data_IF_718801463794
#
_entry.id   IF_718801463794
#
_cell.length_a   1.000
_cell.length_b   1.000
_cell.length_c   1.000
_cell.angle_alpha   90.00
_cell.angle_beta   90.00
_cell.angle_gamma   90.00
#
_symmetry.space_group_name_H-M   'P 1'
#
loop_
_entity.id
_entity.type
_entity.pdbx_description
1 polymer ?
#
# COMPACT_ATOMS: atom_id res chain seq x y z
N UNK A 1 -1.43 11.46 23.32
CA UNK A 1 -0.85 10.22 22.56
C UNK A 1 -0.76 11.25 21.40
N UNK A 2 -1.62 12.00 20.68
CA UNK A 2 -0.63 12.67 19.16
C UNK A 2 -0.10 12.96 19.07
N UNK A 3 0.07 14.21 19.85
CA UNK A 3 1.52 15.32 19.83
C UNK A 3 2.67 14.33 20.38
N UNK A 4 2.97 13.18 20.79
CA UNK A 4 3.58 12.61 21.47
C UNK A 4 4.20 12.21 19.77
N UNK A 5 3.24 11.62 18.84
CA UNK A 5 3.35 11.12 17.75
C UNK A 5 4.30 11.88 16.68
N UNK A 6 3.78 12.94 16.50
CA UNK A 6 4.10 14.25 15.70
C UNK A 6 5.77 14.82 16.40
N UNK A 7 6.46 14.82 17.38
CA UNK A 7 7.43 14.98 18.05
C UNK A 7 8.30 13.98 17.57
N UNK A 8 8.20 12.81 17.76
CA UNK A 8 8.61 11.71 17.16
C UNK A 8 9.21 11.35 15.84
N UNK A 9 7.84 11.91 14.78
CA UNK A 9 7.98 11.36 13.55
C UNK A 9 8.61 12.77 13.27
N UNK A 10 8.89 14.29 13.57
CA UNK A 10 9.22 15.64 13.28
C UNK A 10 11.55 14.78 13.27
N UNK A 11 11.21 14.55 14.64
CA UNK A 11 13.24 14.13 15.24
C UNK A 11 13.15 12.89 14.27
N UNK A 12 12.88 11.71 13.86
CA UNK A 12 13.01 10.44 12.95
C UNK A 12 13.29 11.49 11.30
N UNK A 13 12.06 12.27 10.73
CA UNK A 13 12.44 12.99 10.00
C UNK A 13 13.67 13.78 9.75
N UNK A 14 14.20 14.18 10.46
CA UNK A 14 15.17 15.07 10.37
C UNK A 14 16.61 14.51 10.43
N UNK A 15 16.52 13.15 11.07
CA UNK A 15 17.78 12.20 11.33
C UNK A 15 17.93 11.09 10.01
N UNK A 16 17.21 10.99 9.09
CA UNK A 16 16.80 10.02 8.10
C UNK A 16 17.11 10.55 6.97
N UNK A 17 17.88 10.36 5.63
CA UNK A 17 18.07 11.11 4.53
C UNK A 17 17.38 9.39 3.30
N UNK A 18 16.28 8.64 4.22
CA UNK A 18 15.35 7.56 2.80
C UNK A 18 14.25 8.43 3.37
N UNK A 19 13.36 8.00 2.02
CA UNK A 19 12.13 8.54 1.69
C UNK A 19 11.25 7.56 3.32
N UNK A 20 10.25 8.27 3.67
CA UNK A 20 10.03 8.24 5.26
C UNK A 20 8.15 7.75 4.76
N UNK A 21 7.53 6.53 5.01
CA UNK A 21 6.02 6.49 4.72
C UNK A 21 5.39 6.25 6.38
N UNK A 22 4.52 7.21 6.22
CA UNK A 22 3.91 7.03 7.93
C UNK A 22 2.11 6.72 7.49
N UNK A 23 1.88 5.88 8.73
CA UNK A 23 0.52 5.61 8.72
C UNK A 23 -0.20 5.23 10.15
N UNK A 24 -1.15 5.09 10.05
CA UNK A 24 -2.55 4.76 11.14
C UNK A 24 -3.23 5.52 11.43
N UNK A 25 -4.44 5.13 11.57
CA UNK A 25 -5.30 6.68 12.55
C UNK A 25 -5.14 7.78 11.27
N UNK A 26 -4.83 7.58 9.80
CA UNK A 26 -5.11 8.29 8.83
C UNK A 26 -6.78 8.55 8.42
N UNK A 27 -7.78 9.57 8.68
CA UNK A 27 -8.37 9.61 8.32
C UNK A 27 -9.03 10.77 7.75
N UNK A 28 -8.89 11.66 7.93
CA UNK A 28 -8.69 12.88 6.74
C UNK A 28 -7.66 13.48 6.36
N UNK A 29 -8.28 14.58 5.32
CA UNK A 29 -7.12 15.25 4.75
C UNK A 29 -6.26 16.06 5.58
N UNK A 30 -6.94 16.52 7.08
CA UNK A 30 -6.06 17.17 7.79
C UNK A 30 -5.28 16.27 8.53
N UNK A 31 -5.73 14.92 8.56
CA UNK A 31 -4.33 14.30 8.76
C UNK A 31 -3.06 13.72 8.12
N UNK A 32 -3.31 13.93 7.17
CA UNK A 32 -2.61 13.93 5.59
C UNK A 32 -1.32 15.25 5.78
N UNK A 33 -2.04 16.54 5.87
CA UNK A 33 -1.36 17.44 6.10
C UNK A 33 -0.54 17.99 7.27
N UNK A 34 -0.81 17.47 8.15
CA UNK A 34 -0.26 16.97 9.69
C UNK A 34 0.86 15.69 9.17
N UNK A 35 0.69 15.05 9.14
CA UNK A 35 1.46 13.93 8.56
C UNK A 35 2.56 14.15 7.57
N UNK A 36 2.82 15.07 6.69
CA UNK A 36 3.78 15.46 5.49
C UNK A 36 4.29 16.34 6.17
N UNK A 37 3.37 18.02 6.87
CA UNK A 37 4.49 18.76 7.30
C UNK A 37 5.12 18.13 8.81
N UNK A 38 5.23 17.30 9.34
CA UNK A 38 5.93 16.56 9.89
C UNK A 38 7.26 16.15 9.43
N UNK A 39 7.22 15.74 8.18
CA UNK A 39 8.52 15.47 6.93
C UNK A 39 8.43 14.05 6.84
N UNK A 40 7.11 13.79 6.60
CA UNK A 40 6.67 12.64 6.08
C UNK A 40 6.61 12.46 4.95
N UNK A 41 7.48 11.83 3.85
CA UNK A 41 7.59 11.69 1.83
C UNK A 41 6.19 10.86 1.42
N UNK A 42 5.44 10.13 2.33
CA UNK A 42 4.25 9.44 1.46
C UNK A 42 3.01 8.91 2.98
N UNK A 43 2.01 8.98 3.04
CA UNK A 43 1.09 8.82 3.99
C UNK A 43 0.30 7.29 3.44
N UNK A 44 0.28 6.87 4.28
CA UNK A 44 -0.49 5.59 4.21
C UNK A 44 -1.59 4.82 4.49
N UNK A 45 -2.76 4.77 3.51
CA UNK A 45 -4.22 4.66 4.38
C UNK A 45 -4.95 2.88 4.36
N UNK A 46 -5.67 2.80 5.28
CA UNK A 46 -6.42 1.76 5.03
C UNK A 46 -7.58 2.26 5.64
N UNK A 47 -8.19 1.79 6.79
CA UNK A 47 -9.50 1.84 7.52
C UNK A 47 -10.42 3.50 7.06
N UNK A 48 -9.36 4.41 6.91
CA UNK A 48 -9.73 5.93 6.26
C UNK A 48 -10.55 5.54 5.45
N UNK A 49 -9.48 4.79 4.10
CA UNK A 49 -9.95 4.78 2.73
C UNK A 49 -11.20 4.07 2.37
N UNK A 50 -11.24 2.89 3.76
CA UNK A 50 -12.54 2.07 3.72
C UNK A 50 -13.60 2.58 3.88
N UNK A 51 -13.65 4.04 4.90
CA UNK A 51 -14.51 4.42 5.35
C UNK A 51 -15.21 5.35 4.41
N UNK A 52 -14.14 6.13 3.70
CA UNK A 52 -14.39 7.25 2.88
C UNK A 52 -13.57 6.95 1.92
N UNK A 53 -13.88 6.58 1.03
CA UNK A 53 -12.99 6.08 -0.23
C UNK A 53 -12.91 7.32 -1.11
N UNK A 54 -13.46 8.61 -0.63
CA UNK A 54 -13.18 9.97 -1.43
C UNK A 54 -12.12 10.22 -1.04
N UNK A 55 -11.38 10.08 0.30
CA UNK A 55 -10.36 10.38 0.51
C UNK A 55 -9.03 10.38 -0.08
N UNK A 56 -9.16 9.30 -0.81
CA UNK A 56 -7.78 8.91 -1.48
C UNK A 56 -7.88 9.89 -2.99
N UNK A 57 -8.42 10.07 -3.76
CA UNK A 57 -9.02 11.00 -5.12
C UNK A 57 -8.68 12.17 -4.39
N UNK A 58 -8.85 13.19 -3.40
CA UNK A 58 -9.28 14.27 -2.65
C UNK A 58 -7.06 14.67 -2.46
N UNK A 59 -6.71 13.58 -1.49
CA UNK A 59 -5.37 13.43 -0.93
C UNK A 59 -4.36 13.30 -2.69
N UNK A 60 -4.63 12.55 -3.43
CA UNK A 60 -3.92 12.64 -4.89
C UNK A 60 -4.40 14.31 -5.31
N UNK A 61 -5.28 14.56 -5.10
CA UNK A 61 -5.52 15.66 -6.14
C UNK A 61 -5.01 16.88 -5.00
N UNK A 62 -4.33 16.79 -4.15
CA UNK A 62 -3.92 17.98 -3.05
C UNK A 62 -2.48 18.06 -3.29
N UNK A 63 -2.16 16.51 -3.19
CA UNK A 63 -0.73 15.99 -2.49
C UNK A 63 0.05 15.43 -3.88
N UNK A 64 -0.59 15.16 -4.55
CA UNK A 64 -0.30 14.26 -5.72
C UNK A 64 -0.47 12.67 -5.50
N UNK A 65 -0.34 11.87 -6.34
CA UNK A 65 -0.45 10.48 -6.52
C UNK A 65 0.23 10.07 -5.67
N UNK A 66 2.02 10.04 -5.85
CA UNK A 66 2.87 9.95 -5.35
C UNK A 66 3.20 9.72 -3.67
N UNK A 67 2.61 10.58 -3.04
CA UNK A 67 2.19 11.14 -1.34
C UNK A 67 1.51 10.30 -1.08
N UNK A 68 0.12 9.16 -1.63
CA UNK A 68 -0.65 8.03 -1.32
C UNK A 68 -0.20 7.31 -1.35
N UNK A 69 -0.43 6.28 -0.36
CA UNK A 69 0.12 5.03 -0.20
C UNK A 69 -1.48 3.98 0.49
N UNK A 70 -1.67 3.70 -0.50
CA UNK A 70 -3.26 2.29 -0.19
C UNK A 70 -2.30 1.24 1.01
N UNK A 71 -2.69 0.79 2.31
CA UNK A 71 -2.59 -0.04 2.79
C UNK A 71 -3.41 -1.33 2.73
N UNK A 72 -3.43 -2.62 2.22
CA UNK A 72 -4.61 -3.39 1.91
C UNK A 72 -4.00 -4.22 3.04
N UNK A 73 -4.98 -4.88 4.19
CA UNK A 73 -5.18 -5.93 4.58
C UNK A 73 -5.50 -6.50 4.32
N UNK A 74 -5.18 -8.12 3.54
CA UNK A 74 -6.06 -8.92 3.00
C UNK A 74 -6.34 -10.74 3.13
N UNK A 75 -7.00 -11.23 3.32
CA UNK A 75 -7.04 -12.43 3.68
C UNK A 75 -8.35 -13.14 2.86
N UNK A 76 -8.03 -14.48 2.31
CA UNK A 76 -8.62 -15.35 1.77
C UNK A 76 -9.96 -15.86 2.44
N UNK A 77 -10.95 -15.70 2.03
CA UNK A 77 -12.37 -15.78 2.89
C UNK A 77 -13.22 -16.81 1.71
N UNK A 78 -13.47 -18.19 1.73
CA UNK A 78 -14.04 -19.01 0.83
C UNK A 78 -13.44 -18.77 -0.66
N UNK A 79 -12.46 -18.59 -0.49
CA UNK A 79 -11.57 -19.19 -2.18
C UNK A 79 -11.25 -17.66 -2.70
N UNK A 80 -12.10 -16.38 -2.34
CA UNK A 80 -11.71 -15.07 -2.57
C UNK A 80 -11.13 -14.25 -1.81
N UNK A 81 -10.14 -13.14 -2.48
CA UNK A 81 -9.26 -12.30 -1.58
C UNK A 81 -9.89 -11.19 -0.91
N UNK A 82 -10.36 -10.82 0.41
CA UNK A 82 -11.33 -9.74 0.71
C UNK A 82 -10.52 -9.02 1.56
N UNK A 83 -11.08 -7.68 1.87
CA UNK A 83 -10.09 -6.37 2.58
C UNK A 83 -10.32 -6.69 3.78
N UNK A 84 -10.04 -6.70 4.76
CA UNK A 84 -10.12 -6.70 6.37
C UNK A 84 -9.27 -4.72 6.93
N UNK A 85 -10.25 -4.13 7.65
CA UNK A 85 -10.00 -3.01 8.50
C UNK A 85 -9.49 -3.78 9.78
N UNK A 86 -9.51 -2.28 10.47
CA UNK A 86 -8.96 -1.95 11.78
C UNK A 86 -7.72 -3.59 12.30
N UNK A 87 -6.62 -3.06 11.31
CA UNK A 87 -5.46 -4.07 11.21
C UNK A 87 -6.16 -5.73 11.19
N UNK A 88 -6.59 -6.32 10.24
CA UNK A 88 -7.26 -7.34 9.88
C UNK A 88 -8.59 -8.02 10.53
N UNK A 89 -8.82 -7.46 11.83
CA UNK A 89 -9.75 -7.69 12.41
C UNK A 89 -11.17 -7.96 12.27
N UNK A 90 -11.30 -6.70 11.33
CA UNK A 90 -12.93 -6.76 10.81
C UNK A 90 -12.98 -6.81 8.89
N UNK A 91 -13.63 -7.99 8.97
CA UNK A 91 -14.15 -8.33 7.09
C UNK A 91 -15.27 -7.00 6.42
N UNK A 92 -14.95 -6.47 5.73
CA UNK A 92 -15.23 -5.63 4.77
C UNK A 92 -16.48 -6.35 4.45
N UNK A 93 -16.27 -7.20 3.87
CA UNK A 93 -16.92 -8.10 2.56
C UNK A 93 -16.85 -7.52 0.94
N UNK A 94 -15.58 -6.38 1.01
CA UNK A 94 -15.21 -6.08 -0.06
C UNK A 94 -14.40 -7.15 -0.78
N UNK A 95 -14.49 -7.38 -1.70
CA UNK A 95 -13.24 -8.05 -2.89
C UNK A 95 -12.44 -7.38 -2.60
N UNK A 96 -10.78 -7.79 -2.80
CA UNK A 96 -9.91 -6.81 -2.27
C UNK A 96 -9.30 -6.77 -3.92
N UNK A 97 -9.06 -7.47 -4.80
CA UNK A 97 -8.44 -6.99 -6.39
C UNK A 97 -9.65 -5.78 -6.93
N UNK A 98 -10.95 -5.39 -6.64
CA UNK A 98 -11.52 -4.67 -7.09
C UNK A 98 -11.21 -3.73 -6.30
N UNK A 99 -11.18 -3.27 -4.97
CA UNK A 99 -10.77 -2.66 -4.13
C UNK A 99 -9.30 -1.55 -4.26
N UNK A 100 -8.62 -2.64 -4.96
CA UNK A 100 -7.17 -2.09 -5.05
C UNK A 100 -7.26 -1.44 -6.19
N UNK A 101 -7.94 -2.02 -7.19
CA UNK A 101 -7.88 -2.17 -8.70
C UNK A 101 -9.05 0.02 -8.29
N UNK A 102 -9.99 0.14 -7.53
CA UNK A 102 -9.98 1.26 -7.72
C UNK A 102 -9.53 2.52 -6.95
N UNK A 103 -8.86 1.75 -5.87
CA UNK A 103 -7.58 2.90 -5.30
C UNK A 103 -6.86 3.45 -6.25
N UNK A 104 -6.17 2.50 -7.08
CA UNK A 104 -4.66 2.94 -8.25
C UNK A 104 -5.95 3.66 -8.97
N UNK A 105 -6.44 3.27 -9.69
CA UNK A 105 -7.59 4.45 -10.85
C UNK A 105 -7.81 5.69 -10.48
N UNK A 106 -8.31 6.02 -8.92
CA UNK A 106 -8.57 6.63 -8.08
C UNK A 106 -7.53 7.94 -7.03
N UNK A 107 -5.68 7.36 -7.74
CA UNK A 107 -5.07 7.66 -7.31
C UNK A 107 -4.19 7.69 -6.44
N UNK A 108 -4.54 6.41 -5.57
CA UNK A 108 -3.32 5.46 -4.55
C UNK A 108 -1.79 5.32 -5.24
N UNK A 109 -0.88 5.98 -5.55
CA UNK A 109 0.87 5.87 -6.11
C UNK A 109 1.23 4.47 -5.95
N UNK A 110 0.89 4.16 -4.88
CA UNK A 110 2.05 2.94 -4.09
C UNK A 110 0.79 2.14 -3.68
N UNK A 111 0.90 0.92 -3.38
CA UNK A 111 0.11 -0.45 -2.49
C UNK A 111 1.33 -1.34 -1.72
N UNK A 112 0.87 -1.00 -0.10
CA UNK A 112 1.08 -2.01 0.21
C UNK A 112 0.54 -3.01 1.14
N UNK A 113 0.50 -4.55 0.18
CA UNK A 113 -0.09 -5.77 0.23
C UNK A 113 0.07 -6.34 1.97
N UNK A 114 -0.62 -6.59 2.73
CA UNK A 114 -0.17 -7.39 3.65
C UNK A 114 -1.16 -8.66 3.68
N UNK A 115 -0.56 -9.78 3.63
CA UNK A 115 -1.60 -11.04 3.21
C UNK A 115 -1.46 -11.56 4.89
N UNK A 116 -2.70 -11.58 5.68
CA UNK A 116 -3.05 -11.77 6.99
C UNK A 116 -3.01 -13.51 6.99
N UNK A 117 -2.83 -13.94 5.84
CA UNK A 117 -2.95 -16.03 5.58
C UNK A 117 -1.78 -16.08 6.01
N UNK A 118 -0.36 -15.47 5.52
CA UNK A 118 0.97 -15.91 5.81
C UNK A 118 1.85 -14.56 6.83
N UNK A 119 1.06 -13.54 7.15
CA UNK A 119 1.74 -12.82 8.36
C UNK A 119 2.50 -13.75 9.40
N UNK A 120 3.47 -13.40 9.85
CA UNK A 120 4.24 -14.16 10.87
C UNK A 120 4.74 -15.81 10.55
N UNK A 121 3.82 -16.44 9.88
CA UNK A 121 4.39 -17.41 9.36
C UNK A 121 5.69 -17.57 9.34
N UNK A 122 6.40 -17.62 8.23
CA UNK A 122 7.71 -16.97 7.98
C UNK A 122 7.73 -18.34 6.30
N UNK A 123 6.69 -18.71 5.67
CA UNK A 123 6.97 -19.36 4.70
C UNK A 123 7.10 -18.78 3.61
N UNK A 124 7.03 -17.09 3.68
CA UNK A 124 7.66 -16.38 2.78
C UNK A 124 6.45 -15.59 1.79
N UNK A 125 6.33 -15.21 0.75
CA UNK A 125 5.42 -14.11 0.95
C UNK A 125 4.12 -14.87 -0.39
N UNK A 126 3.05 -14.44 0.13
CA UNK A 126 1.75 -14.91 -0.93
C UNK A 126 1.77 -14.67 -2.23
N UNK A 127 2.67 -15.16 -2.95
CA UNK A 127 2.85 -15.12 -4.61
C UNK A 127 1.49 -15.12 -5.37
N UNK A 128 0.68 -15.83 -4.49
CA UNK A 128 -0.79 -15.84 -5.78
C UNK A 128 -1.64 -15.10 -5.13
N UNK A 129 -1.50 -14.44 -4.19
CA UNK A 129 -2.02 -12.36 -4.04
C UNK A 129 -1.38 -11.72 -4.67
N UNK A 130 0.07 -12.09 -4.84
CA UNK A 130 0.71 -10.70 -5.47
C UNK A 130 0.64 -10.87 -7.19
N UNK A 131 0.43 -12.46 -7.44
CA UNK A 131 0.28 -12.20 -8.56
C UNK A 131 -0.95 -11.66 -9.48
N UNK A 132 -2.06 -12.20 -8.36
CA UNK A 132 -4.10 -11.48 -8.61
C UNK A 132 -3.47 -10.36 -8.55
N UNK A 133 -3.31 -9.20 -7.47
CA UNK A 133 -2.95 -8.01 -7.52
C UNK A 133 -2.37 -7.18 -8.67
N UNK A 134 -0.92 -7.79 -8.71
CA UNK A 134 -0.48 -7.17 -9.74
C UNK A 134 -1.11 -7.06 -11.75
N UNK A 135 -1.65 -8.36 -11.64
CA UNK A 135 -2.39 -8.72 -13.13
C UNK A 135 -3.63 -7.69 -13.60
N UNK A 136 -4.49 -7.52 -11.43
CA UNK A 136 -5.68 -6.84 -12.11
C UNK A 136 -5.10 -5.26 -12.23
N UNK A 137 -4.05 -4.67 -11.25
CA UNK A 137 -3.23 -3.43 -11.47
C UNK A 137 -2.45 -2.93 -12.78
N UNK A 138 -2.22 -3.85 -13.34
CA UNK A 138 -1.41 -3.77 -14.56
C UNK A 138 -2.06 -2.92 -16.11
N UNK A 139 -3.72 -3.31 -15.20
CA UNK A 139 -4.51 -3.19 -15.96
C UNK A 139 -5.29 -1.57 -15.82
N UNK A 140 -4.61 -1.31 -14.68
CA UNK A 140 -5.28 0.28 -14.05
C UNK A 140 -4.44 1.70 -14.76
N UNK A 141 -2.93 1.84 -14.36
CA UNK A 141 -2.14 2.85 -14.64
C UNK A 141 -0.88 1.98 -14.87
N UNK A 142 0.08 2.35 -15.67
CA UNK A 142 1.30 1.88 -16.42
C UNK A 142 2.34 2.12 -15.01
N UNK A 143 2.01 3.00 -13.61
CA UNK A 143 2.99 3.94 -13.30
C UNK A 143 2.88 3.46 -11.26
N UNK A 144 2.32 2.46 -10.80
CA UNK A 144 2.15 1.58 -9.81
C UNK A 144 3.28 0.76 -9.23
N UNK A 145 4.31 1.59 -8.25
CA UNK A 145 4.96 0.86 -7.56
C UNK A 145 4.41 0.02 -6.59
N UNK A 146 4.97 -1.06 -6.19
CA UNK A 146 4.25 -1.87 -5.25
C UNK A 146 5.20 -2.53 -4.13
N UNK A 147 5.17 -2.05 -2.90
CA UNK A 147 5.69 -2.56 -1.87
C UNK A 147 4.68 -3.71 -1.11
N UNK A 148 5.60 -4.91 -0.87
CA UNK A 148 5.07 -6.32 -0.10
C UNK A 148 5.44 -5.91 1.53
N UNK A 149 4.72 -5.84 2.68
CA UNK A 149 4.92 -5.90 4.15
C UNK A 149 4.61 -6.70 4.80
N UNK A 150 5.68 -8.04 4.18
CA UNK A 150 6.03 -9.30 5.43
C UNK A 150 6.95 -8.85 6.00
N UNK A 151 7.34 -8.80 7.11
CA UNK A 151 7.96 -8.57 8.63
C UNK A 151 9.40 -8.73 8.01
N UNK A 152 10.21 -8.30 7.87
CA UNK A 152 11.87 -8.17 7.58
C UNK A 152 11.75 -9.26 6.11
N UNK A 153 11.87 -8.90 4.97
CA UNK A 153 13.21 -9.17 3.74
C UNK A 153 12.91 -8.38 2.65
N UNK A 154 14.25 -8.11 2.25
CA UNK A 154 15.13 -6.97 1.83
C UNK A 154 13.91 -6.98 0.35
N UNK A 155 13.73 -5.84 0.24
CA UNK A 155 14.00 -4.61 -1.42
C UNK A 155 14.63 -5.53 -2.66
N UNK A 156 15.57 -6.59 -2.13
CA UNK A 156 16.47 -7.14 -2.98
C UNK A 156 15.05 -8.21 -3.85
N UNK A 157 14.28 -8.85 -3.30
CA UNK A 157 13.60 -9.59 -3.78
C UNK A 157 12.64 -8.85 -4.95
N UNK A 158 12.17 -8.55 -4.79
CA UNK A 158 10.90 -7.15 -6.26
C UNK A 158 12.00 -6.89 -7.42
N UNK A 159 13.27 -6.79 -6.94
CA UNK A 159 13.96 -6.42 -9.04
C UNK A 159 14.15 -7.39 -9.49
N UNK A 160 14.12 -8.99 -9.14
CA UNK A 160 14.56 -9.55 -9.81
C UNK A 160 12.96 -10.45 -10.35
N UNK A 161 11.69 -10.34 -10.35
CA UNK A 161 10.55 -10.35 -10.77
C UNK A 161 10.22 -9.25 -12.13
N UNK A 162 10.61 -8.63 -12.04
CA UNK A 162 10.51 -7.42 -13.35
C UNK A 162 11.40 -7.33 -14.39
N UNK A 163 12.72 -8.43 -14.05
CA UNK A 163 13.49 -8.10 -15.15
C UNK A 163 13.74 -9.12 -16.08
N UNK A 164 12.23 -10.53 -15.75
CA UNK A 164 12.41 -11.76 -16.65
C UNK A 164 11.23 -11.74 -17.87
N UNK A 165 11.05 -10.63 -18.08
CA UNK A 165 9.90 -10.45 -19.07
C UNK A 165 10.87 -9.54 -20.27
N UNK A 166 11.94 -9.85 -21.07
CA UNK A 166 12.66 -10.19 -22.17
C UNK A 166 13.64 -10.48 -22.86
N UNK A 167 12.80 -11.68 -22.71
CA UNK A 167 13.64 -12.41 -24.10
C UNK A 167 13.00 -12.76 -25.17
N UNK A 168 12.49 -12.35 -26.66
CA UNK A 168 11.89 -12.85 -27.36
C UNK A 168 13.24 -13.46 -28.17
N UNK A 169 13.27 -14.84 -28.50
CA UNK A 169 14.39 -14.84 -29.86
C UNK A 169 13.96 -14.48 -31.11
N UNK A 170 14.49 -13.71 -31.59
CA UNK A 170 14.25 -13.35 -33.20
C UNK A 170 15.03 -14.41 -34.24
N UNK A 171 14.11 -15.53 -34.91
CA UNK A 171 14.12 -16.22 -35.54
C UNK A 171 14.71 -15.93 -36.68
N UNK A 172 15.97 -17.11 -37.72
CA UNK A 172 16.23 -16.84 -38.99
C UNK A 172 15.43 -17.66 -39.48
#
# INVERSE_FOLDING_TARGET
GRALFTDILTRVASEIFIPLTVGGGVNTLDDFDRVLKCGADKVSVNSGALRDPGLIPAAAKRYGDQCVVLSADVKRVDGRFRVFAKGGREDTGRDALEWIKWCVDNGAGEVCLNSIDTDGVRNGFDLEMLDAVAARVAQAKRKTFWSCSTTRASTRALRRASSTRSCSPSGS
#
